data_IF_153396038570
#
_entry.id   IF_153396038570
#
_cell.length_a   1.000
_cell.length_b   1.000
_cell.length_c   1.000
_cell.angle_alpha   90.00
_cell.angle_beta   90.00
_cell.angle_gamma   90.00
#
_symmetry.space_group_name_H-M   'P 1'
#
loop_
_entity.id
_entity.type
_entity.pdbx_description
1 polymer ?
#
# COMPACT_ATOMS: atom_id res chain seq x y z
N UNK A 1 -33.66 4.70 6.85
CA UNK A 1 -32.28 5.01 5.85
C UNK A 1 -31.21 4.69 7.03
N UNK A 2 -30.68 3.84 6.91
CA UNK A 2 -29.62 3.53 7.73
C UNK A 2 -28.12 3.79 6.93
N UNK A 3 -28.00 4.85 8.28
CA UNK A 3 -26.30 5.51 7.96
C UNK A 3 -25.33 4.26 8.49
N UNK A 4 -25.35 3.18 7.14
CA UNK A 4 -24.80 2.23 7.39
C UNK A 4 -23.35 1.79 6.12
N UNK A 5 -23.32 2.91 5.09
CA UNK A 5 -22.39 2.46 3.90
C UNK A 5 -21.36 3.96 3.97
N UNK A 6 -20.89 4.36 4.86
CA UNK A 6 -20.13 5.80 5.10
C UNK A 6 -18.89 5.25 5.58
N UNK A 7 -19.03 4.11 5.95
CA UNK A 7 -17.53 3.12 6.02
C UNK A 7 -16.91 2.58 4.90
N UNK A 8 -16.77 3.44 3.91
CA UNK A 8 -15.73 3.13 2.91
C UNK A 8 -14.44 2.47 3.67
N UNK A 9 -14.66 1.40 3.63
CA UNK A 9 -13.15 0.79 3.48
C UNK A 9 -12.23 1.02 2.94
N UNK A 10 -11.80 2.14 3.52
CA UNK A 10 -10.12 2.48 2.92
C UNK A 10 -8.85 1.71 2.61
N UNK A 11 -9.04 1.26 2.07
CA UNK A 11 -8.26 -0.10 1.24
C UNK A 11 -7.07 0.90 0.76
N UNK A 12 -6.38 0.80 0.44
CA UNK A 12 -5.13 0.97 -0.06
C UNK A 12 -4.32 0.14 -1.86
N UNK A 13 -3.49 0.91 -2.17
CA UNK A 13 -2.85 0.10 -2.83
C UNK A 13 -1.12 0.60 -2.79
N UNK A 14 -0.55 -1.18 -2.89
CA UNK A 14 1.29 -0.81 -2.96
C UNK A 14 1.48 -1.14 -3.95
N UNK A 15 2.03 0.10 -4.80
CA UNK A 15 2.56 -0.29 -6.10
C UNK A 15 3.86 -0.48 -6.17
N UNK A 16 4.83 -1.06 -6.70
CA UNK A 16 5.89 -1.74 -6.41
C UNK A 16 6.52 -1.76 -7.89
N UNK A 17 7.89 -1.42 -8.47
CA UNK A 17 8.70 -1.63 -9.68
C UNK A 17 8.95 -3.27 -9.54
N UNK A 18 8.97 -3.59 -10.95
CA UNK A 18 8.70 -5.04 -11.30
C UNK A 18 10.46 -4.80 -11.56
N UNK A 19 11.39 -6.15 -10.91
CA UNK A 19 12.70 -6.30 -11.58
C UNK A 19 13.10 -5.83 -12.99
N UNK A 20 11.89 -6.33 -13.94
CA UNK A 20 12.42 -6.91 -15.72
C UNK A 20 12.06 -5.22 -16.21
N UNK A 21 11.23 -4.31 -15.77
CA UNK A 21 10.84 -3.04 -16.52
C UNK A 21 10.54 -2.31 -15.52
N UNK A 22 11.06 -0.92 -16.10
CA UNK A 22 11.25 0.67 -15.62
C UNK A 22 9.32 0.83 -16.07
N UNK A 23 8.81 0.23 -16.66
CA UNK A 23 7.20 0.56 -17.41
C UNK A 23 6.20 -0.04 -16.63
N UNK A 24 6.64 -0.97 -16.02
CA UNK A 24 5.58 -1.67 -14.92
C UNK A 24 6.01 -1.74 -13.73
N UNK A 25 4.82 -2.12 -13.30
CA UNK A 25 4.50 -1.82 -11.62
C UNK A 25 3.83 -2.85 -11.55
N UNK A 26 3.95 -3.81 -9.97
CA UNK A 26 2.93 -4.77 -9.59
C UNK A 26 2.22 -3.31 -8.77
N UNK A 27 1.09 -4.00 -8.57
CA UNK A 27 -0.06 -3.84 -7.81
C UNK A 27 -0.49 -4.66 -6.62
N UNK A 28 -0.72 -4.45 -5.12
CA UNK A 28 -1.00 -5.55 -4.55
C UNK A 28 -2.22 -4.26 -3.27
N UNK A 29 -2.87 -5.24 -3.36
CA UNK A 29 -4.08 -4.45 -2.87
C UNK A 29 -4.10 -4.47 -0.99
N UNK A 30 -4.44 -4.06 -0.13
CA UNK A 30 -3.48 -3.28 1.39
C UNK A 30 -5.16 -3.32 1.99
N UNK A 31 -5.20 -3.73 2.93
CA UNK A 31 -6.78 -3.61 3.42
C UNK A 31 -6.87 -2.36 4.44
N UNK A 32 -6.02 -1.42 4.55
CA UNK A 32 -6.11 0.01 5.43
C UNK A 32 -5.50 0.66 4.79
N UNK A 33 -5.84 2.11 5.32
CA UNK A 33 -5.95 3.59 4.32
C UNK A 33 -4.09 3.44 4.37
N UNK A 34 -3.98 4.45 3.35
CA UNK A 34 -2.54 4.18 3.08
C UNK A 34 -2.02 4.94 4.19
N UNK A 35 -2.37 6.04 5.10
CA UNK A 35 -1.90 6.65 6.63
C UNK A 35 -1.50 5.46 7.32
N UNK A 36 -2.19 4.35 7.20
CA UNK A 36 -1.32 3.20 8.22
C UNK A 36 -0.43 2.73 7.77
N UNK A 37 0.19 3.06 7.19
CA UNK A 37 1.68 2.30 6.66
C UNK A 37 3.07 3.38 6.30
N UNK A 38 3.82 2.90 6.76
CA UNK A 38 5.07 3.65 7.08
C UNK A 38 6.15 2.99 5.86
N UNK A 39 6.41 3.44 4.91
CA UNK A 39 7.41 3.02 3.69
C UNK A 39 8.52 3.62 4.63
N UNK A 40 9.48 3.10 4.93
CA UNK A 40 10.96 3.21 5.01
C UNK A 40 12.05 2.72 3.45
N UNK A 41 12.92 3.60 3.48
CA UNK A 41 13.98 3.53 2.23
C UNK A 41 15.10 3.04 2.62
N UNK A 42 15.59 2.27 2.12
CA UNK A 42 16.62 1.81 2.60
C UNK A 42 17.01 0.98 1.25
N UNK A 43 18.74 0.00 1.20
CA UNK A 43 19.20 -0.87 0.24
C UNK A 43 17.96 -1.74 -0.06
N UNK A 44 16.97 -2.31 0.44
CA UNK A 44 15.50 -2.57 0.30
C UNK A 44 14.50 -2.07 1.09
N UNK A 45 13.76 -1.00 0.19
CA UNK A 45 12.72 -0.70 0.79
C UNK A 45 11.53 -1.43 1.42
N UNK A 46 11.26 -1.02 2.41
CA UNK A 46 10.20 -1.65 3.64
C UNK A 46 9.07 -1.14 3.91
N UNK A 47 7.76 -1.73 3.75
CA UNK A 47 6.34 -1.34 4.38
C UNK A 47 5.72 -1.69 5.11
N UNK A 48 5.90 -1.05 6.18
CA UNK A 48 4.96 -1.53 7.52
C UNK A 48 3.54 -1.16 8.03
N UNK A 49 3.12 -1.83 8.31
CA UNK A 49 1.98 -1.33 8.89
C UNK A 49 1.95 -0.85 10.55
N UNK A 50 1.33 0.51 10.27
CA UNK A 50 1.29 1.28 11.96
C UNK A 50 0.78 0.85 12.76
N UNK A 51 -0.38 -0.01 12.52
CA UNK A 51 -1.08 -0.29 13.31
C UNK A 51 -0.76 -1.83 14.19
N UNK A 52 0.13 -2.73 13.41
CA UNK A 52 0.68 -3.89 14.20
C UNK A 52 2.08 -3.97 14.30
N UNK A 53 2.85 -2.99 13.87
CA UNK A 53 4.49 -2.95 13.25
C UNK A 53 4.57 -3.86 12.49
N UNK A 54 3.54 -4.46 11.54
CA UNK A 54 4.23 -5.79 10.72
C UNK A 54 4.64 -5.23 9.13
N UNK A 55 5.72 -5.53 8.96
CA UNK A 55 6.27 -5.86 7.82
C UNK A 55 5.32 -6.14 6.32
N UNK A 56 4.46 -5.28 5.51
CA UNK A 56 3.81 -6.21 4.45
C UNK A 56 4.54 -6.15 3.47
N UNK A 57 5.45 -5.27 3.35
CA UNK A 57 6.46 -5.50 2.07
C UNK A 57 7.87 -5.35 2.62
N UNK A 58 8.59 -6.37 1.97
CA UNK A 58 10.13 -5.72 2.11
C UNK A 58 10.94 -5.76 0.40
N UNK A 59 11.37 -5.33 -0.25
CA UNK A 59 11.92 -5.27 -1.76
C UNK A 59 12.27 -4.22 -2.35
N UNK A 60 12.18 -4.12 -3.75
CA UNK A 60 12.67 -3.36 -4.53
C UNK A 60 11.79 -1.82 -4.62
N UNK A 61 12.54 -1.28 -4.57
CA UNK A 61 12.01 0.48 -4.78
C UNK A 61 12.68 1.39 -5.53
N UNK A 62 11.91 2.75 -5.44
CA UNK A 62 10.71 3.47 -4.83
C UNK A 62 9.56 2.86 -4.91
N UNK A 63 8.82 2.44 -3.81
CA UNK A 63 7.34 1.90 -3.38
C UNK A 63 6.40 3.56 -3.68
N UNK A 64 5.35 3.17 -3.64
CA UNK A 64 4.14 4.40 -3.47
C UNK A 64 2.94 3.34 -2.94
N UNK A 65 2.08 4.06 -1.75
CA UNK A 65 0.60 3.53 -1.65
C UNK A 65 -0.37 4.48 -1.66
N UNK A 66 -1.03 4.05 -1.98
CA UNK A 66 -2.14 5.27 -2.81
C UNK A 66 -3.39 4.39 -2.64
N UNK A 67 -4.53 5.10 -2.02
CA UNK A 67 -5.68 4.98 -2.02
C UNK A 67 -6.37 4.41 -3.34
N UNK A 68 -7.12 3.10 -2.54
CA UNK A 68 -7.68 2.26 -3.92
C UNK A 68 -8.93 3.14 -4.51
N UNK A 69 -9.01 3.76 -5.88
CA UNK A 69 -10.39 4.44 -6.15
C UNK A 69 -11.24 3.39 -5.83
N UNK A 70 -12.13 3.71 -5.06
CA UNK A 70 -13.63 3.39 -5.68
C UNK A 70 -13.87 2.97 -6.93
N UNK A 71 -14.12 2.35 -7.61
CA UNK A 71 -15.17 2.30 -8.91
C UNK A 71 -16.55 2.66 -8.95
#
# INVERSE_FOLDING_TARGET
MSQADIFLSETSVLVTPVWYSDEVQDMRELPMAPGDYKVTPGARWSVTSLKDGATVYEGIGPVVIRRANGA
#
